data_IF_791101062242
#
_entry.id   IF_791101062242
#
_cell.length_a   1.000
_cell.length_b   1.000
_cell.length_c   1.000
_cell.angle_alpha   90.00
_cell.angle_beta   90.00
_cell.angle_gamma   90.00
#
_symmetry.space_group_name_H-M   'P 1'
#
loop_
_entity.id
_entity.type
_entity.pdbx_description
1 polymer ?
#
# COMPACT_ATOMS: atom_id res chain seq x y z
N UNK A 1 28.49 3.35 3.85
CA UNK A 1 27.66 3.42 5.98
C UNK A 1 26.98 1.51 5.55
N UNK A 2 27.38 0.65 6.02
CA UNK A 2 26.81 -0.50 6.33
C UNK A 2 25.74 0.11 7.04
N UNK A 3 24.88 -0.77 6.82
CA UNK A 3 23.25 -0.44 7.14
C UNK A 3 23.02 -1.31 8.47
N UNK A 4 22.02 -1.35 9.57
CA UNK A 4 22.08 -1.84 10.43
C UNK A 4 21.29 -3.27 10.49
N UNK A 5 20.83 -3.45 9.17
CA UNK A 5 20.12 -4.49 9.03
C UNK A 5 21.29 -5.56 8.73
N UNK A 6 22.65 -5.88 8.60
CA UNK A 6 23.44 -6.22 7.66
C UNK A 6 23.49 -5.93 6.04
N UNK A 7 24.21 -6.92 5.22
CA UNK A 7 24.51 -6.66 3.97
C UNK A 7 23.26 -7.22 3.36
N UNK A 8 22.98 -6.61 2.16
CA UNK A 8 21.72 -6.54 0.87
C UNK A 8 21.89 -8.27 0.32
N UNK A 9 20.39 -9.01 0.79
CA UNK A 9 20.69 -9.96 0.04
C UNK A 9 21.19 -9.99 -1.89
N UNK A 10 21.95 -10.85 -2.04
CA UNK A 10 22.82 -10.59 -3.49
C UNK A 10 21.75 -10.46 -4.25
N UNK A 11 20.55 -10.79 -4.28
CA UNK A 11 19.19 -10.72 -5.38
C UNK A 11 18.39 -10.14 -4.65
N UNK A 12 17.34 -9.23 -4.24
CA UNK A 12 16.45 -8.72 -4.15
C UNK A 12 15.05 -9.36 -4.14
N UNK A 13 14.57 -10.05 -3.33
CA UNK A 13 13.64 -10.75 -2.89
C UNK A 13 12.40 -10.04 -2.60
N UNK A 14 10.79 -10.35 -2.80
CA UNK A 14 9.69 -9.82 -2.70
C UNK A 14 9.67 -9.85 -1.15
N UNK A 15 10.22 -10.52 -0.28
CA UNK A 15 10.35 -10.64 1.17
C UNK A 15 11.64 -9.99 1.80
N UNK A 16 12.47 -10.23 1.51
CA UNK A 16 13.75 -9.57 1.47
C UNK A 16 14.15 -8.11 0.37
N UNK A 17 14.21 -6.96 0.29
CA UNK A 17 14.65 -6.07 -0.75
C UNK A 17 15.79 -5.74 -0.47
N UNK A 18 16.31 -5.81 0.74
CA UNK A 18 16.92 -4.04 1.75
C UNK A 18 18.23 -5.19 2.35
N UNK A 19 19.35 -4.01 2.24
CA UNK A 19 19.23 -2.64 2.62
C UNK A 19 19.34 -1.91 1.61
N UNK A 20 18.20 -0.81 1.56
CA UNK A 20 18.07 0.23 0.30
C UNK A 20 18.35 1.31 1.61
N UNK A 21 19.24 2.62 0.71
CA UNK A 21 19.39 3.97 1.24
C UNK A 21 18.36 5.42 0.02
N UNK A 22 16.80 5.04 0.85
CA UNK A 22 16.66 6.04 -0.18
C UNK A 22 17.06 7.64 -0.17
N UNK A 23 17.24 8.12 -0.96
CA UNK A 23 17.97 9.13 -1.69
C UNK A 23 16.77 10.38 -1.41
N UNK A 24 17.58 11.89 -0.72
CA UNK A 24 16.52 13.09 -0.30
C UNK A 24 15.46 13.31 -0.88
N UNK A 25 14.49 13.28 -0.69
CA UNK A 25 13.58 14.40 -1.31
C UNK A 25 12.79 13.21 -1.91
N UNK A 26 12.76 11.92 -1.92
CA UNK A 26 12.30 10.98 -2.40
C UNK A 26 11.41 10.07 -1.71
N UNK A 27 10.98 8.97 -1.75
CA UNK A 27 10.27 8.03 -0.92
C UNK A 27 10.08 6.57 -1.84
N UNK A 28 10.50 5.49 -0.69
CA UNK A 28 9.77 4.00 -0.93
C UNK A 28 8.61 4.05 -0.55
N UNK A 29 7.69 3.27 -2.03
CA UNK A 29 6.31 2.71 -1.14
C UNK A 29 6.07 1.81 -1.59
N UNK A 30 5.57 0.99 -0.15
CA UNK A 30 4.67 -0.50 -0.43
C UNK A 30 3.68 -0.81 -0.31
N UNK A 31 2.63 -1.30 -0.74
CA UNK A 31 1.66 -2.03 -0.76
C UNK A 31 1.63 -2.80 0.39
N UNK A 32 -0.26 -2.77 1.29
CA UNK A 32 0.23 -3.64 2.40
C UNK A 32 -0.20 -5.23 1.64
N UNK A 33 -0.91 -5.09 0.27
CA UNK A 33 -1.01 -6.53 -0.35
C UNK A 33 0.46 -6.47 -1.02
N UNK A 34 1.28 -7.31 -0.36
CA UNK A 34 2.67 -7.41 -0.59
C UNK A 34 2.62 -8.26 -2.28
N UNK A 35 1.95 -9.34 -2.64
CA UNK A 35 2.38 -10.15 -3.47
C UNK A 35 1.49 -9.76 -4.88
N UNK A 36 0.44 -8.74 -4.35
CA UNK A 36 -0.54 -8.03 -5.45
C UNK A 36 0.00 -6.52 -5.52
N UNK A 37 1.10 -5.75 -5.22
CA UNK A 37 1.19 -4.71 -5.42
C UNK A 37 2.56 -4.21 -6.14
N UNK A 38 2.52 -3.22 -7.19
CA UNK A 38 3.20 -3.07 -8.21
C UNK A 38 3.94 -1.70 -7.39
N UNK A 39 4.49 -1.83 -6.67
CA UNK A 39 5.25 -0.34 -6.11
C UNK A 39 6.99 -0.31 -6.07
N UNK A 40 7.13 0.43 -5.59
CA UNK A 40 8.78 1.00 -5.48
C UNK A 40 9.66 -0.03 -5.59
N UNK A 41 9.63 -1.42 -5.62
CA UNK A 41 10.27 -2.18 -5.76
C UNK A 41 10.27 -2.93 -6.81
N UNK A 42 9.28 -2.13 -8.10
CA UNK A 42 9.08 -2.78 -9.36
C UNK A 42 9.97 -1.37 -10.21
N UNK A 43 9.06 0.14 -9.49
CA UNK A 43 9.35 1.26 -10.86
C UNK A 43 10.26 1.90 -9.74
N UNK A 44 11.09 1.81 -8.50
CA UNK A 44 11.61 2.80 -8.11
C UNK A 44 11.51 3.71 -6.95
N UNK A 45 11.92 5.14 -6.79
CA UNK A 45 11.60 5.55 -5.83
C UNK A 45 10.79 6.97 -6.09
N UNK A 46 9.48 7.22 -5.25
CA UNK A 46 8.68 8.57 -5.74
C UNK A 46 9.07 9.55 -5.57
N UNK A 47 9.41 10.65 -5.96
CA UNK A 47 10.07 11.97 -5.99
C UNK A 47 8.46 12.57 -4.52
N UNK A 48 9.22 13.29 -3.96
CA UNK A 48 7.92 13.67 -2.60
C UNK A 48 6.97 14.62 -2.89
N UNK A 49 7.12 15.69 -3.80
CA UNK A 49 6.39 16.64 -4.93
C UNK A 49 5.39 15.35 -5.92
N UNK A 50 5.08 14.34 -5.84
CA UNK A 50 4.10 13.73 -6.57
C UNK A 50 3.27 13.49 -5.51
N UNK A 51 3.47 13.52 -3.92
CA UNK A 51 2.94 13.41 -2.75
C UNK A 51 1.36 14.04 -2.69
N UNK A 52 0.00 13.37 -2.56
CA UNK A 52 -0.70 15.11 -2.59
C UNK A 52 -1.27 14.97 -1.70
N UNK A 53 -1.14 13.60 -0.50
CA UNK A 53 -1.55 14.08 1.07
C UNK A 53 -1.48 12.60 1.36
N UNK A 54 -2.09 12.29 2.83
CA UNK A 54 -2.25 11.37 3.46
C UNK A 54 -3.50 11.14 3.66
N UNK A 55 -3.80 9.54 3.43
CA UNK A 55 -5.60 9.33 3.58
C UNK A 55 -6.15 9.24 5.00
N UNK A 56 -7.29 9.69 4.79
CA UNK A 56 -7.59 10.07 6.50
C UNK A 56 -8.66 9.16 7.26
N UNK A 57 -9.78 9.23 6.26
CA UNK A 57 -11.21 7.67 6.38
C UNK A 57 -11.62 7.02 5.45
N UNK A 58 -12.47 6.05 5.40
CA UNK A 58 -13.19 5.59 4.71
C UNK A 58 -14.01 6.00 4.55
N UNK A 59 -14.34 6.74 3.19
CA UNK A 59 -15.64 7.23 3.07
C UNK A 59 -17.06 6.30 2.35
N UNK A 60 -16.99 5.49 1.49
CA UNK A 60 -17.72 4.51 0.98
C UNK A 60 -17.00 3.46 0.41
N UNK A 61 -17.50 2.52 0.65
CA UNK A 61 -16.95 0.84 0.91
C UNK A 61 -17.93 -0.26 0.33
N UNK A 62 -18.25 -0.47 -0.84
CA UNK A 62 -19.30 -1.54 -1.35
C UNK A 62 -18.96 -3.19 -1.66
N UNK A 63 -19.42 -3.68 -2.36
CA UNK A 63 -18.94 -4.94 -2.43
C UNK A 63 -19.97 -5.22 -3.98
N UNK A 64 -18.65 -4.84 -5.11
CA UNK A 64 -19.04 -4.93 -6.59
C UNK A 64 -19.14 -6.49 -6.94
N UNK A 65 -18.97 -7.69 -6.40
CA UNK A 65 -19.03 -8.71 -6.72
C UNK A 65 -20.36 -9.38 -6.87
N UNK A 66 -20.85 -10.50 -7.90
CA UNK A 66 -22.18 -11.02 -7.77
C UNK A 66 -22.37 -11.63 -6.60
N UNK A 67 -23.33 -10.89 -6.09
CA UNK A 67 -23.79 -11.20 -4.86
C UNK A 67 -25.13 -11.60 -4.49
N UNK A 68 -25.80 -12.73 -4.69
CA UNK A 68 -27.07 -13.78 -4.37
C UNK A 68 -27.18 -12.84 -3.12
N UNK A 69 -27.46 -11.76 -2.00
CA UNK A 69 -27.63 -11.51 -1.43
C UNK A 69 -29.00 -10.26 -2.07
N UNK A 70 -30.17 -10.46 -0.94
CA UNK A 70 -31.26 -9.97 -1.28
C UNK A 70 -30.64 -8.44 -1.55
N UNK A 71 -31.75 -7.55 -2.03
CA UNK A 71 -31.47 -5.79 -2.25
C UNK A 71 -29.55 -5.43 -2.34
N UNK A 72 -29.28 -5.95 -3.05
CA UNK A 72 -27.57 -5.54 -3.33
C UNK A 72 -27.39 -4.15 -2.77
N UNK A 73 -27.73 -2.96 -3.49
CA UNK A 73 -27.66 -1.56 -3.48
C UNK A 73 -28.02 -1.15 -1.82
N UNK A 74 -28.13 -1.91 -0.84
CA UNK A 74 -28.06 -1.86 0.69
C UNK A 74 -27.12 -3.46 1.27
N UNK A 75 -27.10 -3.75 0.91
CA UNK A 75 -26.49 -5.68 1.38
C UNK A 75 -25.12 -5.34 1.06
N UNK A 76 -24.41 -4.45 0.06
CA UNK A 76 -23.42 -5.19 -0.14
C UNK A 76 -22.46 -3.88 0.41
N UNK A 77 -22.93 -2.60 0.90
CA UNK A 77 -22.66 -1.94 1.29
C UNK A 77 -22.14 -2.06 3.02
N UNK A 78 -20.43 -1.87 2.88
CA UNK A 78 -19.80 -2.55 4.32
C UNK A 78 -20.06 -1.33 5.24
N UNK A 79 -21.07 -1.53 5.57
CA UNK A 79 -21.49 -0.45 7.18
C UNK A 79 -19.99 -0.48 8.13
N UNK A 80 -19.34 -1.37 8.35
CA UNK A 80 -18.41 -1.13 9.40
C UNK A 80 -17.22 -0.69 9.33
N UNK A 81 -17.22 -0.38 7.76
CA UNK A 81 -16.02 0.27 7.22
C UNK A 81 -16.00 1.96 7.03
N UNK A 82 -17.43 2.04 6.64
CA UNK A 82 -17.29 4.14 6.68
C UNK A 82 -17.30 4.68 7.97
N UNK A 83 -16.26 5.46 8.09
CA UNK A 83 -15.74 6.65 8.81
C UNK A 83 -14.84 5.59 9.25
N UNK A 84 -14.07 4.72 9.09
CA UNK A 84 -12.81 4.06 9.37
C UNK A 84 -11.91 5.00 9.49
N UNK A 85 -11.08 5.53 10.44
CA UNK A 85 -10.33 6.10 10.44
C UNK A 85 -8.67 5.64 10.18
N UNK A 86 -8.06 5.81 9.07
CA UNK A 86 -6.57 5.47 9.07
C UNK A 86 -5.89 5.95 10.04
N UNK A 87 -5.40 5.10 10.51
CA UNK A 87 -4.05 5.14 11.50
C UNK A 87 -2.88 5.19 10.81
#
# INVERSE_FOLDING_TARGET
KASRFGPAPAQPTHDNWGPLVVPPGKLFMMGDSRYNSKDSRYWGFVPRENVRGKPLFVYYSYNADDSDRPLPMLTDIRWSRIGHWIR
#
